data_IF_446130364168
#
_entry.id   IF_446130364168
#
_cell.length_a   1.000
_cell.length_b   1.000
_cell.length_c   1.000
_cell.angle_alpha   90.00
_cell.angle_beta   90.00
_cell.angle_gamma   90.00
#
_symmetry.space_group_name_H-M   'P 1'
#
loop_
_entity.id
_entity.type
_entity.pdbx_description
1 polymer ?
#
# COMPACT_ATOMS: atom_id res chain seq x y z
N UNK A 1 13.16 -15.13 8.87
CA UNK A 1 11.91 -14.24 8.68
C UNK A 1 11.24 -14.72 7.62
N UNK A 2 12.15 -13.80 6.55
CA UNK A 2 11.57 -14.05 5.06
C UNK A 2 11.35 -15.04 4.42
N UNK A 3 12.27 -16.29 4.96
CA UNK A 3 11.99 -17.40 4.12
C UNK A 3 10.91 -17.98 4.63
N UNK A 4 10.86 -17.77 5.92
CA UNK A 4 9.01 -18.56 6.11
C UNK A 4 8.04 -17.63 6.00
N UNK A 5 7.77 -16.27 5.82
CA UNK A 5 6.97 -15.45 5.23
C UNK A 5 6.67 -16.38 3.79
N UNK A 6 7.84 -15.89 2.94
CA UNK A 6 7.49 -16.65 1.60
C UNK A 6 6.89 -17.88 1.11
N UNK A 7 7.44 -19.06 2.25
CA UNK A 7 7.01 -20.29 1.97
C UNK A 7 5.41 -20.71 2.82
N UNK A 8 5.10 -19.64 3.22
CA UNK A 8 3.44 -19.48 3.65
C UNK A 8 2.38 -18.83 3.16
N UNK A 9 3.19 -17.80 2.16
CA UNK A 9 2.14 -17.52 1.19
C UNK A 9 2.01 -18.19 0.02
N UNK A 10 2.50 -19.69 0.06
CA UNK A 10 1.89 -20.92 -0.96
C UNK A 10 0.37 -20.92 -0.19
N UNK A 11 -0.19 -20.86 1.42
CA UNK A 11 -0.99 -21.19 1.68
C UNK A 11 -2.21 -20.40 1.60
N UNK A 12 -3.23 -20.23 0.99
CA UNK A 12 -4.43 -19.11 0.37
C UNK A 12 -5.08 -18.18 0.99
N UNK A 13 -5.09 -18.41 2.65
CA UNK A 13 -5.75 -18.15 3.54
C UNK A 13 -4.95 -16.80 4.69
N UNK A 14 -3.17 -17.92 4.40
CA UNK A 14 -2.06 -16.73 4.90
C UNK A 14 -1.80 -15.54 3.92
N UNK A 15 -2.24 -16.21 2.67
CA UNK A 15 -1.36 -14.73 1.20
C UNK A 15 -2.64 -14.16 1.20
N UNK A 16 -4.08 -14.50 1.72
CA UNK A 16 -4.98 -13.50 1.86
C UNK A 16 -4.74 -12.19 3.05
N UNK A 17 -4.42 -12.58 4.34
CA UNK A 17 -4.01 -12.34 5.17
C UNK A 17 -2.91 -11.49 5.25
N UNK A 18 -2.05 -11.46 4.36
CA UNK A 18 -0.59 -10.81 3.79
C UNK A 18 -0.89 -10.15 3.21
N UNK A 19 -2.07 -10.15 2.50
CA UNK A 19 -2.10 -9.00 1.42
C UNK A 19 -3.31 -7.87 2.20
N UNK A 20 -3.94 -8.48 3.11
CA UNK A 20 -4.52 -7.30 3.89
C UNK A 20 -3.71 -6.22 4.52
N UNK A 21 -2.45 -6.21 4.69
CA UNK A 21 -1.65 -5.51 5.39
C UNK A 21 -0.63 -4.55 4.00
N UNK A 22 -0.61 -5.52 3.25
CA UNK A 22 0.25 -4.33 2.23
C UNK A 22 -0.08 -3.37 2.34
N UNK A 23 0.60 -1.92 1.43
CA UNK A 23 0.88 -0.82 1.35
C UNK A 23 -0.17 -0.51 0.10
N UNK A 24 -0.65 0.18 0.13
CA UNK A 24 -1.76 0.52 -1.24
C UNK A 24 -0.90 1.68 -2.30
N UNK A 25 -0.78 1.01 -3.11
CA UNK A 25 0.22 1.92 -4.65
C UNK A 25 -0.97 2.48 -5.83
N UNK A 26 -1.99 1.39 -5.49
CA UNK A 26 -3.37 1.92 -6.95
C UNK A 26 -4.39 1.70 -6.22
N UNK A 27 -5.52 2.72 -6.25
CA UNK A 27 -6.58 2.91 -5.37
C UNK A 27 -7.51 4.11 -6.40
N UNK A 28 -8.45 3.24 -7.03
CA UNK A 28 -9.53 4.09 -7.62
C UNK A 28 -10.56 4.58 -7.06
N UNK A 29 -10.79 3.81 -5.62
CA UNK A 29 -12.06 4.25 -4.73
C UNK A 29 -11.42 4.96 -3.72
N UNK A 30 -10.39 5.34 -3.31
CA UNK A 30 -9.45 5.91 -2.74
C UNK A 30 -9.99 7.43 -2.23
N UNK A 31 -10.78 7.80 -2.94
CA UNK A 31 -11.54 8.89 -2.54
C UNK A 31 -12.69 9.11 -1.73
N UNK A 32 -13.11 8.03 -1.78
CA UNK A 32 -14.55 7.77 -0.85
C UNK A 32 -13.92 8.12 0.61
N UNK A 33 -12.70 7.50 0.74
CA UNK A 33 -11.72 7.99 2.02
C UNK A 33 -11.72 9.37 2.56
N UNK A 34 -12.10 10.53 1.62
CA UNK A 34 -12.16 12.47 2.22
C UNK A 34 -13.47 12.07 2.47
N UNK A 35 -14.76 11.42 2.21
CA UNK A 35 -16.09 11.14 2.58
C UNK A 35 -16.49 11.51 3.93
N UNK A 36 -15.03 10.97 4.89
CA UNK A 36 -14.98 10.50 6.04
C UNK A 36 -15.18 11.40 7.11
N UNK A 37 -16.02 11.64 7.92
CA UNK A 37 -16.11 12.80 9.35
C UNK A 37 -14.81 13.36 9.66
N UNK A 38 -15.13 15.13 9.10
CA UNK A 38 -13.92 15.83 9.47
C UNK A 38 -13.27 16.27 10.38
N UNK A 39 -13.62 15.39 11.60
CA UNK A 39 -12.65 15.45 12.87
C UNK A 39 -11.37 14.19 13.02
N UNK A 40 -11.73 13.60 11.96
CA UNK A 40 -10.59 12.36 11.94
C UNK A 40 -10.40 12.26 10.41
N UNK A 41 -10.46 12.76 9.58
CA UNK A 41 -10.62 13.03 8.04
C UNK A 41 -8.83 13.13 8.17
N UNK A 42 -8.80 14.17 8.95
CA UNK A 42 -7.04 14.65 8.67
C UNK A 42 -6.36 14.08 9.50
N UNK A 43 -6.79 13.10 10.05
CA UNK A 43 -5.33 12.04 10.69
C UNK A 43 -4.56 11.18 9.85
N UNK A 44 -3.29 11.32 9.32
CA UNK A 44 -2.90 10.79 8.72
C UNK A 44 -2.69 9.13 8.55
N UNK A 45 -3.16 8.58 9.88
CA UNK A 45 -3.32 6.96 10.06
C UNK A 45 -4.23 6.11 9.44
N UNK A 46 -5.70 7.34 9.91
CA UNK A 46 -6.79 6.94 9.34
C UNK A 46 -7.39 6.77 7.83
N UNK A 47 -6.36 8.17 7.24
CA UNK A 47 -6.05 8.06 5.62
C UNK A 47 -5.52 6.60 4.98
N UNK A 48 -4.40 6.21 5.73
CA UNK A 48 -4.03 5.22 5.20
C UNK A 48 -4.50 3.86 5.57
N UNK A 49 -5.18 3.81 6.69
CA UNK A 49 -5.86 3.20 7.42
C UNK A 49 -7.32 2.58 6.14
N UNK A 50 -7.77 3.72 5.80
CA UNK A 50 -9.29 3.86 4.95
C UNK A 50 -9.08 3.69 3.36
N UNK A 51 -7.84 3.49 3.14
CA UNK A 51 -7.38 3.24 1.62
C UNK A 51 -6.60 1.80 1.81
N UNK A 52 -6.08 1.30 2.46
CA UNK A 52 -6.04 -0.36 3.11
C UNK A 52 -7.20 -1.10 3.05
N UNK A 53 -8.25 -0.33 3.72
CA UNK A 53 -9.68 -0.76 3.55
C UNK A 53 -10.53 -1.15 2.39
N UNK A 54 -10.71 0.35 1.74
CA UNK A 54 -11.22 0.37 0.30
C UNK A 54 -10.48 -0.61 -0.82
N UNK A 55 -9.01 -0.68 -0.98
CA UNK A 55 -8.40 -1.62 -1.33
C UNK A 55 -8.85 -3.17 -1.53
N UNK A 56 -8.85 -3.49 0.74
CA UNK A 56 -9.06 -4.99 0.53
C UNK A 56 -10.47 -5.11 0.38
N UNK A 57 -11.86 -4.03 0.49
CA UNK A 57 -12.90 -4.49 -0.07
C UNK A 57 -13.10 -4.66 -1.19
N UNK A 58 -12.72 -4.40 -1.98
CA UNK A 58 -12.19 -4.48 -3.79
C UNK A 58 -11.95 -5.47 -4.11
N UNK A 59 -10.82 -5.92 -3.94
CA UNK A 59 -10.20 -7.40 -4.02
C UNK A 59 -10.99 -8.47 -3.19
N UNK A 60 -11.79 -8.14 -2.19
CA UNK A 60 -12.26 -9.29 -1.37
C UNK A 60 -13.75 -9.55 -2.93
N UNK A 61 -14.27 -8.63 -3.08
CA UNK A 61 -15.37 -8.51 -4.48
C UNK A 61 -14.92 -9.42 -5.17
N UNK A 62 -13.82 -9.09 -6.17
CA UNK A 62 -12.81 -9.85 -6.64
C UNK A 62 -12.82 -11.25 -7.06
N UNK A 63 -12.09 -11.36 -5.58
CA UNK A 63 -12.16 -12.73 -5.04
C UNK A 63 -13.39 -13.76 -5.31
N UNK A 64 -14.28 -13.18 -4.21
CA UNK A 64 -15.65 -14.16 -4.08
C UNK A 64 -16.93 -14.08 -5.11
N UNK A 65 -16.35 -12.84 -6.32
CA UNK A 65 -17.62 -13.41 -7.83
C UNK A 65 -16.53 -14.42 -8.60
N UNK A 66 -15.67 -14.51 -8.23
CA UNK A 66 -15.10 -16.20 -8.91
C UNK A 66 -14.91 -17.50 -7.97
N UNK A 67 -14.75 -17.22 -6.55
CA UNK A 67 -14.74 -18.61 -5.91
C UNK A 67 -15.86 -17.84 -4.51
N UNK A 68 -17.00 -18.84 -5.00
CA UNK A 68 -18.45 -18.78 -4.04
C UNK A 68 -17.94 -19.69 -3.30
N UNK A 69 -16.93 -20.45 -2.84
CA UNK A 69 -16.82 -21.37 -1.94
C UNK A 69 -15.55 -20.10 -0.91
N UNK A 70 -15.36 -19.10 -1.46
CA UNK A 70 -14.09 -18.69 -0.26
C UNK A 70 -14.97 -16.90 0.64
N UNK A 71 -16.83 -16.98 -0.36
CA UNK A 71 -17.39 -16.31 0.29
C UNK A 71 -17.28 -15.75 1.38
N UNK A 72 -17.90 -16.33 2.74
CA UNK A 72 -18.02 -16.54 4.07
C UNK A 72 -16.73 -16.04 4.56
N UNK A 73 -15.77 -17.27 4.33
CA UNK A 73 -14.45 -17.13 4.91
C UNK A 73 -13.15 -15.59 4.33
N UNK A 74 -13.55 -15.29 3.39
CA UNK A 74 -12.85 -13.97 3.07
C UNK A 74 -13.79 -12.65 3.69
N UNK A 75 -15.06 -12.80 3.50
CA UNK A 75 -15.94 -11.77 4.56
C UNK A 75 -15.73 -11.63 5.67
N UNK A 76 -15.60 -13.20 6.63
CA UNK A 76 -15.35 -13.04 7.84
C UNK A 76 -13.82 -12.72 8.53
N UNK A 77 -12.91 -12.78 7.32
CA UNK A 77 -11.63 -12.71 7.53
C UNK A 77 -11.89 -11.30 7.57
N UNK A 78 -11.98 -10.67 6.21
CA UNK A 78 -12.17 -8.43 6.56
C UNK A 78 -13.02 -8.28 7.53
N UNK A 79 -13.52 -8.79 8.35
CA UNK A 79 -14.44 -7.99 9.08
C UNK A 79 -13.54 -7.99 9.98
N UNK A 80 -12.92 -9.52 10.83
CA UNK A 80 -12.09 -9.40 12.02
C UNK A 80 -10.50 -8.93 11.86
N UNK A 81 -10.07 -8.58 10.40
CA UNK A 81 -8.92 -7.23 10.35
C UNK A 81 -9.42 -5.98 10.45
N UNK A 82 -10.58 -5.60 10.09
CA UNK A 82 -11.32 -3.93 10.20
C UNK A 82 -11.25 -4.40 11.72
N UNK A 83 -11.98 -5.08 12.14
CA UNK A 83 -12.24 -4.85 13.94
C UNK A 83 -10.76 -4.86 14.91
N UNK A 84 -9.88 -5.95 14.09
CA UNK A 84 -8.72 -5.97 15.39
C UNK A 84 -7.96 -4.57 15.20
N UNK A 85 -7.73 -3.64 13.49
CA UNK A 85 -6.91 -2.90 13.36
C UNK A 85 -7.61 -1.43 13.93
N UNK A 86 -9.25 -1.68 14.26
CA UNK A 86 -9.08 -0.36 14.75
C UNK A 86 -9.52 -0.35 16.31
N UNK A 87 -9.38 -1.82 16.95
CA UNK A 87 -9.79 -1.80 18.52
C UNK A 87 -8.04 -2.01 18.79
N UNK A 88 -7.18 -2.32 18.01
CA UNK A 88 -5.82 -1.90 18.33
C UNK A 88 -5.11 -0.61 18.31
N UNK A 89 -6.14 0.41 17.46
CA UNK A 89 -5.69 1.70 17.43
C UNK A 89 -6.79 2.62 18.33
N UNK A 90 -7.78 1.84 19.12
CA UNK A 90 -7.96 2.61 20.16
C UNK A 90 -7.17 2.04 21.64
N UNK A 91 -6.76 1.30 21.44
CA UNK A 91 -5.89 1.22 22.81
C UNK A 91 -4.52 1.71 22.75
N UNK A 92 -3.80 1.72 21.35
CA UNK A 92 -2.66 2.67 21.28
C UNK A 92 -2.87 3.89 20.99
N UNK A 93 -3.28 4.68 21.24
CA UNK A 93 -3.46 6.16 20.96
C UNK A 93 -4.04 7.04 22.02
N UNK A 94 -3.05 7.61 22.26
CA UNK A 94 -3.79 8.98 23.79
C UNK A 94 -4.61 9.93 22.53
N UNK A 95 -4.92 9.38 21.56
CA UNK A 95 -5.81 10.32 20.18
C UNK A 95 -6.91 10.35 21.49
N UNK A 96 -7.66 11.39 21.70
CA UNK A 96 -9.61 11.57 21.97
C UNK A 96 -10.15 11.19 20.83
N UNK A 97 -10.44 10.22 20.47
CA UNK A 97 -10.98 9.12 19.69
C UNK A 97 -12.34 8.86 20.51
N UNK A 98 -12.57 9.29 21.66
CA UNK A 98 -14.10 9.09 22.22
C UNK A 98 -15.30 10.02 21.79
N UNK A 99 -14.75 10.52 20.37
CA UNK A 99 -16.12 11.57 19.39
C UNK A 99 -16.70 10.80 18.30
N UNK A 100 -15.79 10.14 17.81
CA UNK A 100 -16.03 9.15 16.58
C UNK A 100 -15.99 8.04 16.23
N UNK A 101 -16.85 7.00 15.93
CA UNK A 101 -17.05 5.54 15.65
C UNK A 101 -16.64 5.76 13.88
N UNK A 102 -15.02 4.98 14.34
CA UNK A 102 -14.50 4.84 13.06
C UNK A 102 -15.08 3.50 12.08
N UNK A 103 -15.79 2.60 12.85
CA UNK A 103 -16.47 1.50 12.09
C UNK A 103 -17.68 1.81 11.72
N UNK A 104 -18.49 3.10 12.45
CA UNK A 104 -19.62 3.88 11.56
C UNK A 104 -19.10 4.43 9.93
N UNK A 105 -17.99 5.21 10.16
CA UNK A 105 -17.34 6.26 9.32
C UNK A 105 -17.23 5.03 8.36
N UNK A 106 -16.34 3.98 8.17
CA UNK A 106 -15.75 3.27 7.49
C UNK A 106 -17.12 1.82 6.75
N UNK A 107 -18.19 2.00 7.38
CA UNK A 107 -19.66 1.27 7.11
C UNK A 107 -20.16 2.67 5.55
N UNK A 108 -19.91 3.81 6.05
CA UNK A 108 -20.72 4.55 4.95
C UNK A 108 -19.72 4.19 3.66
N UNK A 109 -18.30 4.27 4.16
CA UNK A 109 -17.39 3.95 2.54
C UNK A 109 -18.20 2.65 1.97
N UNK A 110 -18.06 1.60 2.76
CA UNK A 110 -18.61 0.02 2.26
C UNK A 110 -19.51 0.04 1.36
N UNK A 111 -21.02 0.89 2.33
CA UNK A 111 -22.17 1.23 1.81
C UNK A 111 -22.20 1.54 0.17
N UNK A 112 -21.46 3.23 0.25
CA UNK A 112 -20.86 3.45 -1.06
C UNK A 112 -20.13 2.37 -2.12
N UNK A 113 -19.31 1.94 -1.59
CA UNK A 113 -18.89 0.79 -2.71
C UNK A 113 -20.04 -0.01 -3.03
N UNK A 114 -20.32 -0.98 -2.00
CA UNK A 114 -21.50 -1.49 -2.51
C UNK A 114 -22.46 -0.96 -3.62
N UNK A 115 -23.13 0.26 -3.45
CA UNK A 115 -24.19 0.86 -4.16
C UNK A 115 -23.46 1.19 -5.68
N UNK A 116 -22.58 1.65 -5.72
CA UNK A 116 -21.94 1.72 -6.83
C UNK A 116 -21.44 0.69 -7.93
N UNK A 117 -20.68 -0.34 -7.23
CA UNK A 117 -19.76 -0.81 -8.10
C UNK A 117 -21.04 -2.53 -8.34
N UNK A 118 -21.30 -2.91 -6.65
CA UNK A 118 -21.16 -4.08 -6.69
C UNK A 118 -22.99 -4.54 -6.14
N UNK A 119 -23.73 -3.47 -6.48
CA UNK A 119 -25.65 -4.06 -6.06
C UNK A 119 -25.52 -5.00 -6.91
N UNK A 120 -25.02 -5.77 -8.10
CA UNK A 120 -25.68 -6.69 -9.09
C UNK A 120 -24.75 -7.97 -8.26
N UNK A 121 -24.03 -7.90 -6.94
CA UNK A 121 -23.63 -9.48 -6.56
C UNK A 121 -24.31 -10.29 -6.36
N UNK A 122 -24.16 -11.67 -6.75
CA UNK A 122 -25.15 -12.72 -5.89
C UNK A 122 -24.73 -13.15 -4.43
N UNK A 123 -23.70 -12.20 -3.63
CA UNK A 123 -23.61 -12.62 -2.55
C UNK A 123 -22.64 -10.87 -1.72
N UNK A 124 -23.59 -10.79 -0.87
CA UNK A 124 -23.35 -9.40 -0.21
C UNK A 124 -22.24 -9.54 0.77
N UNK A 125 -21.15 -9.58 1.18
CA UNK A 125 -20.47 -9.42 2.49
C UNK A 125 -20.88 -8.29 2.91
N UNK A 126 -21.07 -7.86 4.98
CA UNK A 126 -21.55 -7.07 5.21
C UNK A 126 -20.97 -6.70 6.21
N UNK A 127 -20.29 -5.44 6.51
CA UNK A 127 -19.21 -5.26 7.76
C UNK A 127 -20.35 -5.49 8.58
N UNK A 128 -19.91 -5.89 10.10
CA UNK A 128 -21.11 -6.30 11.05
C UNK A 128 -20.77 -4.93 12.01
N UNK A 129 -21.46 -4.17 12.31
CA UNK A 129 -21.62 -3.33 13.44
C UNK A 129 -21.17 -4.00 14.61
N UNK A 130 -19.85 -3.21 15.09
CA UNK A 130 -19.48 -3.86 16.80
C UNK A 130 -20.70 -3.50 17.99
N UNK A 131 -21.20 -4.44 18.22
CA UNK A 131 -21.48 -4.16 19.98
C UNK A 131 -19.89 -4.91 20.92
N UNK A 132 -19.39 -4.03 20.97
CA UNK A 132 -18.52 -4.37 21.88
C UNK A 132 -16.71 -5.59 22.03
N UNK A 133 -16.15 -5.53 22.61
CA UNK A 133 -15.14 -7.01 22.53
C UNK A 133 -15.30 -8.26 22.37
N UNK A 134 -16.08 -8.58 23.29
CA UNK A 134 -16.78 -10.11 23.25
C UNK A 134 -16.95 -10.67 21.69
N UNK A 135 -17.68 -9.67 20.51
CA UNK A 135 -17.71 -10.02 19.23
C UNK A 135 -15.87 -10.37 18.74
N UNK A 136 -15.29 -9.34 19.34
CA UNK A 136 -13.69 -9.55 18.36
C UNK A 136 -12.95 -11.12 18.63
N UNK A 137 -13.23 -11.28 19.78
CA UNK A 137 -12.71 -12.89 19.85
C UNK A 137 -13.21 -14.00 19.68
N UNK A 138 -14.79 -13.47 18.95
CA UNK A 138 -15.52 -14.61 18.47
C UNK A 138 -15.06 -14.65 16.95
N UNK A 139 -15.07 -13.37 16.52
CA UNK A 139 -14.68 -13.05 14.97
C UNK A 139 -13.39 -13.62 14.42
N UNK A 140 -11.95 -13.49 16.08
CA UNK A 140 -10.58 -14.25 15.99
C UNK A 140 -10.60 -15.88 15.58
N UNK A 141 -11.41 -16.15 16.39
CA UNK A 141 -11.54 -17.99 16.74
C UNK A 141 -12.39 -18.48 15.55
N UNK A 142 -13.66 -17.77 14.98
CA UNK A 142 -14.30 -18.04 13.40
C UNK A 142 -13.08 -18.04 12.65
N UNK A 143 -12.20 -17.02 12.23
CA UNK A 143 -10.86 -16.46 11.52
C UNK A 143 -10.14 -17.96 11.39
N UNK A 144 -9.45 -17.98 12.57
CA UNK A 144 -8.40 -19.54 12.66
C UNK A 144 -8.56 -20.83 12.13
N UNK A 145 -10.05 -20.85 12.22
CA UNK A 145 -11.04 -22.30 12.36
C UNK A 145 -11.31 -22.23 10.85
N UNK A 146 -11.34 -21.21 9.92
CA UNK A 146 -11.56 -21.22 8.40
C UNK A 146 -10.18 -21.37 8.31
N UNK A 147 -9.17 -21.00 8.44
CA UNK A 147 -7.78 -20.86 7.95
C UNK A 147 -7.30 -21.88 7.92
N UNK A 148 -7.53 -22.62 9.50
CA UNK A 148 -6.94 -23.69 9.36
C UNK A 148 -7.73 -25.15 7.99
N UNK A 149 -8.83 -25.15 8.37
CA UNK A 149 -9.74 -25.94 7.28
C UNK A 149 -9.55 -25.45 6.03
N UNK A 150 -9.57 -24.27 5.24
CA UNK A 150 -8.60 -24.04 4.02
C UNK A 150 -7.45 -24.61 3.76
N UNK A 151 -6.19 -24.10 4.68
CA UNK A 151 -5.21 -24.96 4.41
C UNK A 151 -4.61 -26.30 4.34
N UNK A 152 -5.58 -27.20 5.24
CA UNK A 152 -5.40 -28.76 5.25
C UNK A 152 -4.98 -29.11 4.07
N UNK A 153 -6.03 -29.45 3.12
CA UNK A 153 -5.21 -30.25 1.84
C UNK A 153 -3.91 -29.53 1.48
N UNK A 154 -3.35 -28.48 1.42
CA UNK A 154 -2.57 -28.10 0.81
C UNK A 154 -1.14 -28.67 1.57
N UNK A 155 -1.15 -28.13 3.29
CA UNK A 155 -0.55 -28.64 4.33
C UNK A 155 -0.78 -30.14 4.10
N UNK A 156 -1.13 -31.40 3.70
CA UNK A 156 -1.58 -32.89 3.54
C UNK A 156 -0.64 -33.00 2.37
N UNK A 157 -0.28 -32.08 1.47
CA UNK A 157 0.03 -32.43 0.07
C UNK A 157 1.47 -32.23 0.25
N UNK A 158 1.79 -31.07 1.45
CA UNK A 158 3.27 -30.31 1.73
C UNK A 158 3.91 -31.80 2.39
N UNK A 159 3.21 -31.81 3.52
CA UNK A 159 3.70 -32.69 4.99
C UNK A 159 3.68 -34.09 4.67
N UNK A 160 2.96 -34.65 3.71
CA UNK A 160 3.29 -35.92 3.67
C UNK A 160 4.07 -36.72 2.12
N UNK A 161 4.20 -35.89 1.03
CA UNK A 161 6.08 -35.74 0.31
C UNK A 161 6.83 -36.50 0.76
N UNK A 162 7.70 -37.55 0.44
CA UNK A 162 8.99 -37.43 0.77
C UNK A 162 10.23 -36.38 0.44
N UNK A 163 9.90 -35.56 -0.26
CA UNK A 163 10.94 -34.09 -0.31
C UNK A 163 9.64 -33.28 -0.45
N UNK A 164 9.92 -32.23 0.43
CA UNK A 164 9.11 -30.94 -0.20
C UNK A 164 9.93 -29.71 0.43
N UNK A 165 10.43 -29.23 -0.16
CA UNK A 165 11.39 -27.83 0.16
C UNK A 165 10.70 -27.01 1.75
N UNK A 166 11.15 -26.68 2.65
CA UNK A 166 10.50 -25.53 3.66
C UNK A 166 9.11 -26.59 4.22
N UNK A 167 9.60 -27.88 4.42
CA UNK A 167 8.66 -28.79 5.09
C UNK A 167 8.68 -28.18 6.25
N UNK A 168 9.64 -28.15 7.20
CA UNK A 168 9.64 -28.32 8.62
C UNK A 168 8.88 -26.39 8.98
N UNK A 169 9.20 -25.64 7.72
CA UNK A 169 7.75 -24.42 8.64
C UNK A 169 6.61 -24.91 8.07
N UNK A 170 5.81 -25.57 7.20
CA UNK A 170 4.81 -25.39 7.37
C UNK A 170 3.97 -27.19 8.09
N UNK A 171 5.27 -27.50 8.98
CA UNK A 171 5.24 -28.65 10.17
C UNK A 171 4.80 -27.63 11.39
N UNK A 172 5.61 -26.79 11.34
CA UNK A 172 5.49 -25.73 12.45
C UNK A 172 4.32 -25.18 11.90
N UNK A 173 3.93 -24.65 11.17
CA UNK A 173 2.74 -23.97 10.99
C UNK A 173 1.08 -24.41 11.56
N UNK A 174 1.52 -25.70 11.03
CA UNK A 174 0.05 -26.74 10.98
C UNK A 174 0.16 -26.92 12.84
N UNK A 175 1.06 -27.41 13.36
CA UNK A 175 1.10 -27.15 15.11
C UNK A 175 0.98 -26.19 16.15
N UNK A 176 1.20 -25.12 15.16
CA UNK A 176 0.77 -23.76 15.91
C UNK A 176 -0.89 -23.93 15.45
N UNK A 177 -1.15 -23.92 14.36
CA UNK A 177 -2.57 -24.30 13.90
C UNK A 177 -3.50 -24.84 14.58
N UNK A 178 -3.14 -26.33 14.72
CA UNK A 178 -3.70 -27.25 15.65
C UNK A 178 -4.01 -26.95 17.12
N UNK A 179 -2.51 -26.28 17.13
CA UNK A 179 -3.09 -25.46 19.19
C UNK A 179 -4.12 -24.88 19.21
N UNK A 180 -3.90 -23.78 18.53
CA UNK A 180 -4.92 -22.85 18.43
C UNK A 180 -6.46 -23.13 18.46
N UNK A 181 -6.69 -24.14 16.67
CA UNK A 181 -8.17 -24.86 17.24
C UNK A 181 -8.43 -25.50 18.12
N UNK A 182 -7.70 -26.31 18.90
CA UNK A 182 -7.83 -27.47 19.56
C UNK A 182 -8.38 -26.93 20.68
N UNK A 183 -7.86 -25.42 21.69
CA UNK A 183 -7.98 -24.40 22.56
C UNK A 183 -9.33 -23.98 22.13
N UNK A 184 -9.93 -23.50 21.03
CA UNK A 184 -11.14 -23.21 20.58
C UNK A 184 -12.13 -24.39 20.46
N UNK A 185 -12.14 -25.37 20.07
CA UNK A 185 -13.18 -26.00 20.51
C UNK A 185 -13.35 -26.86 21.59
N UNK A 186 -12.16 -27.12 22.20
CA UNK A 186 -12.10 -27.29 24.13
C UNK A 186 -13.34 -26.55 24.74
N UNK A 187 -13.17 -25.46 24.38
CA UNK A 187 -13.43 -24.38 25.40
C UNK A 187 -14.74 -23.83 24.92
N UNK A 188 -15.04 -24.19 23.73
CA UNK A 188 -16.44 -23.35 23.06
C UNK A 188 -17.23 -24.77 22.02
N UNK A 189 -17.67 -25.86 22.75
CA UNK A 189 -17.83 -27.04 22.12
C UNK A 189 -19.40 -26.68 21.36
N UNK A 190 -20.21 -25.55 22.36
CA UNK A 190 -21.22 -25.20 21.78
C UNK A 190 -20.94 -23.87 20.62
N UNK A 191 -19.95 -23.32 20.47
CA UNK A 191 -20.09 -22.34 19.29
C UNK A 191 -19.48 -22.85 18.11
N UNK A 192 -18.68 -24.25 18.06
CA UNK A 192 -18.07 -25.46 17.23
C UNK A 192 -19.23 -25.99 16.65
N UNK A 193 -20.44 -25.91 17.85
CA UNK A 193 -22.01 -26.71 17.31
C UNK A 193 -22.56 -25.51 16.16
N UNK A 194 -22.21 -24.16 16.70
CA UNK A 194 -23.57 -23.33 16.30
C UNK A 194 -22.88 -22.59 15.35
N UNK A 195 -21.85 -22.59 14.69
CA UNK A 195 -21.27 -22.86 13.57
C UNK A 195 -21.95 -24.21 12.79
N UNK A 196 -22.69 -23.98 12.29
CA UNK A 196 -23.46 -25.74 11.98
C UNK A 196 -22.23 -26.21 10.84
N UNK A 197 -21.09 -26.14 11.50
CA UNK A 197 -19.98 -26.04 10.05
C UNK A 197 -18.41 -26.30 10.43
N UNK A 198 -18.45 -26.28 11.71
CA UNK A 198 -16.57 -26.48 12.02
C UNK A 198 -16.22 -27.85 12.17
N UNK A 199 -17.21 -28.65 12.07
CA UNK A 199 -17.23 -30.54 12.19
C UNK A 199 -17.67 -30.37 10.41
N UNK A 200 -18.82 -29.59 9.95
CA UNK A 200 -19.32 -30.15 8.38
C UNK A 200 -18.53 -29.74 7.83
N UNK A 201 -17.82 -28.45 7.82
CA UNK A 201 -16.61 -28.01 6.66
C UNK A 201 -14.98 -28.64 7.20
N UNK A 202 -14.55 -29.49 8.01
CA UNK A 202 -13.51 -30.04 8.04
C UNK A 202 -13.45 -31.48 8.58
N UNK A 203 -14.87 -31.86 8.27
CA UNK A 203 -15.69 -33.30 8.47
C UNK A 203 -14.84 -34.74 8.62
N UNK A 204 -13.40 -34.41 7.54
CA UNK A 204 -13.00 -35.38 7.04
C UNK A 204 -11.50 -35.50 7.64
N UNK A 205 -10.92 -34.25 8.72
CA UNK A 205 -9.69 -33.95 9.06
C UNK A 205 -9.51 -33.89 10.61
N UNK A 206 -8.89 -35.40 11.39
CA UNK A 206 -8.38 -35.13 12.33
C UNK A 206 -7.66 -34.29 12.27
N UNK A 207 -6.92 -33.13 13.26
CA UNK A 207 -5.66 -32.59 13.11
C UNK A 207 -4.44 -33.24 13.64
N UNK A 208 -5.11 -34.28 14.64
CA UNK A 208 -3.50 -35.09 14.63
C UNK A 208 -3.23 -35.94 13.62
N UNK A 209 -3.84 -36.31 13.30
CA UNK A 209 -3.82 -37.50 11.93
C UNK A 209 -2.55 -37.10 11.07
N UNK A 210 -2.84 -35.74 10.59
CA UNK A 210 -1.87 -34.83 10.03
C UNK A 210 -0.53 -34.74 10.47
N UNK A 211 -0.62 -34.17 11.96
CA UNK A 211 0.80 -34.49 12.81
C UNK A 211 1.22 -35.50 12.82
N UNK A 212 0.92 -36.18 12.93
CA UNK A 212 0.93 -38.00 12.84
C UNK A 212 1.91 -38.00 11.99
N UNK A 213 1.21 -38.22 10.32
CA UNK A 213 1.55 -38.87 9.42
C UNK A 213 2.60 -37.74 8.24
N UNK A 214 2.84 -36.49 9.46
CA UNK A 214 3.88 -35.93 8.39
C UNK A 214 5.07 -36.75 8.68
N UNK A 215 6.17 -36.59 7.14
CA UNK A 215 7.17 -37.25 6.89
C UNK A 215 8.29 -35.97 7.38
N UNK A 216 7.53 -34.48 7.56
CA UNK A 216 8.49 -33.75 8.24
C UNK A 216 8.89 -33.45 9.57
N UNK A 217 7.98 -34.28 10.40
CA UNK A 217 8.48 -34.51 11.88
C UNK A 217 9.97 -34.20 11.89
N UNK A 218 10.41 -33.04 12.25
CA UNK A 218 11.81 -32.93 13.11
C UNK A 218 11.94 -34.30 13.56
N UNK A 219 12.52 -35.24 13.65
CA UNK A 219 13.64 -35.97 14.77
C UNK A 219 14.21 -35.01 15.31
N UNK A 220 13.97 -34.42 16.30
CA UNK A 220 15.16 -33.68 16.91
C UNK A 220 16.45 -34.40 17.13
N UNK A 221 17.08 -34.15 16.06
CA UNK A 221 18.31 -34.71 16.02
C UNK A 221 19.15 -34.80 16.95
N UNK A 222 19.05 -36.26 17.29
CA UNK A 222 20.01 -36.29 18.68
C UNK A 222 20.30 -35.46 19.52
N UNK A 223 19.38 -35.35 21.13
CA UNK A 223 19.48 -34.69 22.32
C UNK A 223 21.08 -35.37 22.66
N UNK A 224 21.54 -36.37 21.51
CA UNK A 224 23.29 -36.50 21.69
C UNK A 224 24.32 -35.25 21.62
N UNK A 225 24.10 -34.55 20.58
CA UNK A 225 24.62 -33.42 20.49
C UNK A 225 23.81 -31.69 20.56
N UNK A 226 23.85 -31.93 22.03
CA UNK A 226 23.73 -30.60 22.46
C UNK A 226 24.77 -30.09 22.95
N UNK A 227 25.69 -29.63 21.85
CA UNK A 227 26.57 -28.41 22.55
C UNK A 227 25.97 -27.32 23.09
N UNK A 228 25.67 -27.34 24.25
CA UNK A 228 24.65 -26.40 25.02
C UNK A 228 26.29 -25.51 26.06
N UNK A 229 26.19 -24.43 25.20
CA UNK A 229 27.37 -23.83 26.17
C UNK A 229 26.04 -23.32 27.54
N UNK A 230 26.76 -22.95 28.31
CA UNK A 230 26.53 -22.94 29.70
C UNK A 230 25.97 -21.50 29.70
N UNK A 231 24.75 -21.17 30.41
CA UNK A 231 24.29 -19.68 30.33
C UNK A 231 25.18 -19.29 30.90
N UNK A 232 26.07 -19.03 31.79
CA UNK A 232 27.62 -18.49 32.31
C UNK A 232 28.52 -18.38 31.12
N UNK A 233 28.41 -19.55 30.22
CA UNK A 233 29.75 -18.74 29.40
C UNK A 233 28.99 -18.30 27.85
N UNK A 234 27.60 -18.02 27.56
CA UNK A 234 26.73 -17.20 26.87
C UNK A 234 26.88 -15.71 27.63
N UNK A 235 26.44 -15.86 28.99
CA UNK A 235 26.76 -13.81 29.45
C UNK A 235 28.47 -13.78 29.44
N UNK A 236 29.08 -14.90 29.75
CA UNK A 236 30.68 -14.32 29.56
C UNK A 236 31.11 -13.96 28.31
N UNK A 237 30.90 -14.62 27.29
CA UNK A 237 30.29 -14.41 25.68
C UNK A 237 29.98 -13.08 25.31
N UNK A 238 29.19 -12.37 25.99
CA UNK A 238 27.88 -11.77 25.98
C UNK A 238 29.19 -10.40 26.52
N UNK A 239 29.56 -10.55 27.64
CA UNK A 239 30.32 -9.46 28.67
C UNK A 239 31.77 -9.14 27.74
N UNK A 240 32.24 -10.30 27.39
CA UNK A 240 33.29 -10.44 26.65
C UNK A 240 33.44 -9.79 25.31
N UNK A 241 31.88 -9.92 24.52
CA UNK A 241 32.26 -9.12 23.10
C UNK A 241 31.49 -7.43 23.02
N UNK A 242 30.93 -7.63 24.47
CA UNK A 242 30.69 -6.06 24.48
C UNK A 242 31.50 -5.02 25.29
N UNK A 243 32.70 -5.53 25.78
CA UNK A 243 34.23 -5.17 26.44
C UNK A 243 35.16 -4.94 25.09
N UNK A 244 35.00 -5.60 23.99
CA UNK A 244 35.49 -5.70 22.91
C UNK A 244 35.05 -4.41 21.96
N UNK A 245 33.93 -4.49 22.05
CA UNK A 245 32.95 -3.30 21.54
C UNK A 245 33.04 -1.86 22.06
N UNK A 246 33.40 -1.72 23.21
CA UNK A 246 33.60 -0.65 24.08
C UNK A 246 35.18 -0.45 24.31
N UNK A 247 36.42 -1.18 23.41
CA UNK A 247 37.56 -0.74 23.18
C UNK A 247 37.93 -0.59 21.86
N UNK A 248 36.84 -0.86 20.77
CA UNK A 248 37.14 0.04 19.57
C UNK A 248 36.28 1.18 19.62
N UNK A 249 36.45 2.10 20.13
CA UNK A 249 35.43 3.57 19.87
C UNK A 249 36.66 4.28 19.71
N UNK A 250 37.55 3.70 18.65
CA UNK A 250 38.12 4.86 17.45
C UNK A 250 36.89 5.88 17.54
N UNK A 251 37.27 7.23 17.82
CA UNK A 251 36.43 8.41 17.18
C UNK A 251 35.77 7.84 15.65
N UNK A 252 34.59 7.91 15.75
CA UNK A 252 34.07 8.24 14.28
C UNK A 252 34.56 9.69 13.39
N UNK A 253 35.41 9.49 12.95
CA UNK A 253 35.41 10.54 12.10
C UNK A 253 34.79 10.47 11.09
N UNK A 254 33.79 11.26 10.94
CA UNK A 254 32.92 11.51 9.58
C UNK A 254 34.03 11.56 8.87
N UNK A 255 33.72 10.29 7.59
CA UNK A 255 34.07 10.24 6.33
C UNK A 255 34.06 11.60 5.65
N UNK A 256 34.99 12.46 5.50
CA UNK A 256 35.07 13.04 4.29
C UNK A 256 34.52 12.82 2.93
N UNK A 257 33.20 13.68 2.34
CA UNK A 257 32.40 13.20 1.16
C UNK A 257 33.72 13.10 0.14
N UNK A 258 34.24 12.27 -0.57
CA UNK A 258 35.17 11.91 -1.52
C UNK A 258 34.45 11.55 -2.86
N UNK A 259 35.00 12.19 -3.84
CA UNK A 259 34.08 12.47 -4.88
C UNK A 259 34.41 10.95 -5.56
N UNK A 260 34.70 9.59 -5.06
CA UNK A 260 34.60 8.19 -6.01
C UNK A 260 33.22 7.63 -4.98
N UNK A 261 32.28 8.22 -4.31
CA UNK A 261 31.49 7.18 -3.87
C UNK A 261 30.38 7.14 -4.52
N UNK A 262 29.64 6.44 -5.39
CA UNK A 262 28.37 6.11 -6.05
C UNK A 262 27.14 7.03 -5.44
N UNK A 263 26.79 7.23 -4.22
CA UNK A 263 25.72 8.26 -3.36
C UNK A 263 26.30 9.66 -4.15
N UNK A 264 27.50 10.11 -4.76
CA UNK A 264 27.81 11.28 -5.02
C UNK A 264 27.21 11.39 -6.89
N UNK A 265 27.23 10.33 -7.30
CA UNK A 265 25.98 10.43 -8.41
C UNK A 265 25.02 10.43 -8.56
N UNK A 266 24.20 10.24 -7.14
CA UNK A 266 22.89 10.25 -7.30
C UNK A 266 22.72 11.90 -6.63
N UNK A 267 23.64 12.33 -5.86
CA UNK A 267 23.37 14.03 -5.58
C UNK A 267 23.64 14.69 -7.01
N UNK A 268 24.45 14.61 -7.88
CA UNK A 268 25.34 15.11 -8.83
C UNK A 268 23.84 14.95 -10.03
N UNK A 269 23.22 13.89 -10.58
CA UNK A 269 21.94 13.60 -11.30
C UNK A 269 20.98 14.46 -10.87
N UNK A 270 20.70 14.66 -9.17
CA UNK A 270 19.27 15.20 -8.65
C UNK A 270 19.92 16.91 -9.18
N UNK A 271 21.10 17.31 -8.44
CA UNK A 271 21.19 18.85 -8.94
C UNK A 271 21.69 18.91 -10.47
N UNK A 272 21.43 18.25 -11.29
CA UNK A 272 21.61 18.46 -12.83
C UNK A 272 19.83 18.86 -13.57
N UNK A 273 19.46 17.90 -12.88
CA UNK A 273 18.03 17.75 -12.87
C UNK A 273 16.95 19.25 -12.25
N UNK A 274 17.50 19.68 -11.03
CA UNK A 274 17.13 20.95 -10.47
C UNK A 274 17.33 22.39 -11.61
N UNK A 275 18.68 21.52 -11.80
CA UNK A 275 19.17 23.22 -12.69
C UNK A 275 18.37 22.99 -14.14
N UNK A 276 18.43 21.83 -14.72
CA UNK A 276 17.29 21.56 -15.85
C UNK A 276 16.07 22.59 -15.57
N UNK A 277 15.28 22.24 -14.83
CA UNK A 277 13.98 21.90 -14.75
C UNK A 277 13.92 23.78 -13.83
N UNK A 278 14.64 24.53 -13.64
CA UNK A 278 14.93 26.12 -13.34
C UNK A 278 15.48 26.68 -14.74
N UNK A 279 16.00 26.05 -15.43
CA UNK A 279 16.32 26.53 -17.05
C UNK A 279 14.82 26.31 -17.95
N UNK A 280 14.12 25.61 -17.78
CA UNK A 280 12.88 25.34 -18.52
C UNK A 280 11.97 26.15 -18.07
N UNK A 281 12.07 26.48 -16.56
CA UNK A 281 10.88 27.42 -15.80
C UNK A 281 11.28 29.00 -16.33
N UNK A 282 12.35 29.38 -16.41
CA UNK A 282 13.19 30.22 -17.04
C UNK A 282 12.78 30.75 -18.16
N UNK A 283 13.08 29.77 -18.95
CA UNK A 283 12.84 30.03 -20.73
C UNK A 283 11.01 30.63 -20.64
N UNK A 284 10.61 29.66 -19.84
CA UNK A 284 8.96 30.50 -19.86
C UNK A 284 8.54 31.69 -19.06
N UNK A 285 9.51 32.20 -18.54
CA UNK A 285 8.79 33.18 -17.90
C UNK A 285 9.66 34.78 -18.34
N UNK A 286 10.82 34.12 -18.49
CA UNK A 286 12.24 35.66 -18.98
C UNK A 286 11.88 35.62 -20.53
N UNK A 287 11.87 37.30 -21.46
CA UNK A 287 11.36 36.98 -22.66
C UNK A 287 12.61 36.75 -23.82
N UNK A 288 13.17 35.79 -23.02
CA UNK A 288 14.53 34.90 -23.65
C UNK A 288 14.61 34.49 -25.25
N UNK A 289 13.16 34.01 -25.41
CA UNK A 289 12.91 33.50 -26.99
C UNK A 289 12.77 34.69 -27.60
N UNK A 290 12.63 36.08 -27.20
CA UNK A 290 12.77 36.96 -28.30
C UNK A 290 13.89 37.10 -28.59
N UNK A 291 14.65 37.20 -27.83
CA UNK A 291 16.12 37.49 -27.35
C UNK A 291 17.01 36.65 -28.31
N UNK A 292 16.86 35.24 -28.32
CA UNK A 292 17.23 33.98 -28.95
C UNK A 292 17.07 34.21 -30.77
N UNK A 293 15.93 34.44 -30.67
CA UNK A 293 15.19 34.19 -32.52
C UNK A 293 16.36 35.36 -33.05
N UNK A 294 16.02 36.32 -32.41
CA UNK A 294 16.72 37.62 -32.97
C UNK A 294 18.28 37.63 -33.14
N UNK A 295 18.95 36.77 -32.14
CA UNK A 295 20.18 36.75 -32.39
C UNK A 295 20.86 35.49 -33.24
N UNK A 296 19.28 34.52 -33.49
CA UNK A 296 19.88 33.82 -34.64
C UNK A 296 19.57 33.94 -35.99
N UNK A 297 18.41 35.11 -35.84
CA UNK A 297 18.12 35.28 -37.43
C UNK A 297 19.01 36.23 -37.89
N UNK A 298 20.03 36.23 -38.26
CA UNK A 298 20.88 36.40 -39.58
C UNK A 298 21.73 35.79 -40.31
N UNK A 299 21.47 34.66 -41.17
CA UNK A 299 22.14 34.36 -42.83
C UNK A 299 21.24 33.98 -43.88
N UNK A 300 21.37 34.09 -45.06
CA UNK A 300 20.57 33.66 -45.86
C UNK A 300 19.98 32.83 -46.18
N UNK A 301 18.93 33.09 -47.33
CA UNK A 301 17.80 32.67 -48.22
C UNK A 301 18.78 31.77 -48.97
N UNK A 302 18.48 30.32 -49.33
CA UNK A 302 18.13 29.37 -50.28
C UNK A 302 17.43 29.02 -50.24
N UNK A 303 16.70 29.00 -51.55
CA UNK A 303 15.59 28.54 -52.11
C UNK A 303 15.61 27.25 -52.86
N UNK A 304 15.02 26.04 -52.62
CA UNK A 304 14.69 25.37 -53.76
C UNK A 304 14.26 24.03 -53.43
N UNK A 305 12.19 24.36 -53.97
CA UNK A 305 11.64 23.09 -54.07
C UNK A 305 11.67 21.82 -53.22
N UNK A 306 10.39 21.18 -53.22
CA UNK A 306 9.42 20.39 -53.78
C UNK A 306 8.01 20.23 -53.22
N UNK A 307 7.10 20.22 -54.06
CA UNK A 307 5.32 19.96 -53.35
C UNK A 307 5.09 19.07 -53.35
N UNK A 308 3.98 19.48 -52.44
CA UNK A 308 2.85 18.72 -52.28
C UNK A 308 1.81 19.27 -50.90
N UNK A 309 1.07 20.21 -51.24
CA UNK A 309 -0.48 20.16 -52.57
C UNK A 309 -1.36 19.49 -51.00
N UNK A 310 -2.14 20.17 -50.80
CA UNK A 310 -3.78 20.11 -50.27
C UNK A 310 -4.57 19.28 -49.44
N UNK A 311 -5.35 20.19 -48.81
CA UNK A 311 -6.53 21.05 -48.79
C UNK A 311 -6.52 21.96 -47.81
N UNK A 312 -7.19 23.44 -48.21
CA UNK A 312 -8.61 24.08 -48.51
C UNK A 312 -9.20 23.93 -47.12
N UNK A 313 -9.75 25.08 -46.98
CA UNK A 313 -10.52 25.96 -47.47
C UNK A 313 -10.77 27.30 -46.43
N UNK A 314 -11.03 28.55 -46.94
CA UNK A 314 -11.61 29.65 -46.88
C UNK A 314 -11.51 29.72 -44.79
N UNK A 315 -11.56 31.41 -44.92
CA UNK A 315 -11.60 33.20 -45.28
C UNK A 315 -12.98 33.02 -44.13
N UNK A 316 -13.03 34.67 -43.71
CA UNK A 316 -14.06 35.59 -43.53
C UNK A 316 -13.29 36.19 -42.30
N UNK A 317 -12.49 37.44 -42.18
CA UNK A 317 -12.63 38.79 -42.95
C UNK A 317 -13.95 39.54 -42.09
N UNK A 318 -13.99 40.40 -41.03
CA UNK A 318 -13.07 41.79 -41.04
C UNK A 318 -13.11 42.00 -39.86
N UNK A 319 -12.05 42.74 -39.66
CA UNK A 319 -10.78 44.14 -38.88
C UNK A 319 -11.97 45.58 -38.79
N UNK A 320 -12.45 46.14 -37.88
CA UNK A 320 -12.13 46.97 -37.29
C UNK A 320 -11.96 47.90 -35.95
N UNK A 321 -10.61 48.14 -35.46
CA UNK A 321 -10.85 49.50 -34.75
C UNK A 321 -9.33 49.81 -34.71
N UNK A 322 -9.26 51.32 -35.55
CA UNK A 322 -8.23 51.71 -35.32
C UNK A 322 -7.33 52.12 -34.34
N UNK A 323 -6.08 52.36 -34.59
CA UNK A 323 -5.29 53.14 -33.97
C UNK A 323 -3.99 53.32 -34.63
N UNK A 324 -3.23 54.66 -34.84
CA UNK A 324 -2.18 55.08 -35.24
C UNK A 324 -0.80 54.90 -36.32
N UNK A 325 -0.54 55.43 -36.84
CA UNK A 325 0.84 56.39 -36.95
C UNK A 325 0.82 57.39 -38.06
N UNK A 326 1.62 58.28 -37.67
CA UNK A 326 2.81 59.33 -38.27
C UNK A 326 1.57 60.63 -39.31
N UNK A 327 2.26 61.82 -39.32
CA UNK A 327 4.09 62.13 -38.80
C UNK A 327 3.84 63.56 -38.49
N UNK A 328 4.63 64.15 -37.39
CA UNK A 328 4.83 65.58 -37.94
C UNK A 328 5.64 66.01 -39.01
N UNK A 329 4.68 66.97 -39.58
CA UNK A 329 5.50 68.19 -40.91
C UNK A 329 4.97 69.24 -39.79
N UNK A 330 6.24 70.13 -39.93
CA UNK A 330 6.33 71.50 -39.24
C UNK A 330 5.35 72.83 -39.69
N UNK A 331 4.72 73.02 -38.68
CA UNK A 331 3.82 74.23 -39.38
C UNK A 331 4.50 75.69 -38.97
N UNK A 332 4.70 76.74 -39.84
CA UNK A 332 5.41 77.89 -39.17
C UNK A 332 4.15 79.18 -38.49
N UNK A 333 4.42 79.43 -37.73
CA UNK A 333 3.63 79.98 -36.94
C UNK A 333 4.33 81.39 -36.89
N UNK A 334 3.51 82.50 -37.86
CA UNK A 334 3.62 83.80 -38.14
C UNK A 334 2.68 84.39 -37.51
N UNK A 335 3.49 85.47 -36.30
CA UNK A 335 2.18 86.25 -35.20
C UNK A 335 2.07 87.57 -36.05
N UNK A 336 0.54 87.92 -36.31
CA UNK A 336 0.99 89.50 -35.95
C UNK A 336 -0.05 90.06 -34.70
N UNK A 337 0.45 91.28 -34.69
CA UNK A 337 0.10 92.20 -33.91
C UNK A 337 -1.18 93.03 -33.50
N UNK A 338 -1.87 93.93 -32.92
CA UNK A 338 -2.26 94.80 -32.63
C UNK A 338 -3.69 94.51 -32.36
N UNK A 339 -4.71 95.22 -31.26
CA UNK A 339 -4.75 95.98 -30.80
C UNK A 339 -6.09 97.23 -31.29
N UNK A 340 -7.17 96.62 -30.96
CA UNK A 340 -7.87 97.99 -30.36
C UNK A 340 -9.39 98.11 -30.36
N UNK A 341 -9.91 98.70 -29.25
CA UNK A 341 -11.54 99.06 -28.16
C UNK A 341 -12.77 98.45 -28.87
#
# INVERSE_FOLDING_TARGET
>A
MENRIEALKKLDSFKFDFMLNNSVTHCDNCKLCDEVNELVKSEPWLKFFCYQFVRNVQTLYEIISFRHDLRERRCNTLNYWIHDRVTNFYNTSNINVKKVDIISELLKVWEHMKSSKYEKESYICELQKSEQSKNLEEMKRKKIMFDYCENYNTLKGFLTKPYHNNCNIYYDYLKESVHEFSKIAKVHNAQCSSINNCLSFCNKYDPEDLLNNSKCKVVEISKDKKEYIQKEECEASKVEAVSQAISKTEEVKISEFTFSDNRAIILILLSLWGVFLTFLFLYKITPFRSWISNKIGKRKIIRDHFNEQSDDETLNADYECMDKNMQNAGYNISYNTDWNS
#
